data_IF_670571767595
#
_entry.id   IF_670571767595
#
_cell.length_a   1.000
_cell.length_b   1.000
_cell.length_c   1.000
_cell.angle_alpha   90.00
_cell.angle_beta   90.00
_cell.angle_gamma   90.00
#
_symmetry.space_group_name_H-M   'P 1'
#
loop_
_entity.id
_entity.type
_entity.pdbx_description
1 polymer ?
#
# COMPACT_ATOMS: atom_id res chain seq x y z
N UNK A 1 11.32 -26.32 -15.83
CA UNK A 1 9.76 -25.92 -15.21
C UNK A 1 9.77 -24.54 -16.17
N UNK A 2 8.55 -24.80 -17.18
CA UNK A 2 8.40 -24.01 -17.91
C UNK A 2 6.90 -22.37 -17.01
N UNK A 3 7.94 -21.49 -17.09
CA UNK A 3 7.14 -20.24 -16.20
C UNK A 3 6.16 -19.97 -17.44
N UNK A 4 5.11 -20.35 -16.45
CA UNK A 4 3.60 -19.70 -16.79
C UNK A 4 4.01 -18.10 -16.50
N UNK A 5 3.74 -17.23 -17.60
CA UNK A 5 3.86 -16.02 -17.95
C UNK A 5 2.39 -15.62 -18.13
N UNK A 6 1.31 -15.92 -16.91
CA UNK A 6 -0.14 -15.34 -16.91
C UNK A 6 0.20 -14.08 -17.73
N UNK A 7 0.17 -13.96 -19.26
CA UNK A 7 -0.43 -12.65 -20.26
C UNK A 7 -1.05 -12.04 -19.52
N UNK A 8 -0.79 -10.84 -19.37
CA UNK A 8 -1.70 -9.49 -19.22
C UNK A 8 -3.19 -10.01 -19.32
N UNK A 9 -4.08 -9.80 -18.80
CA UNK A 9 -5.63 -10.28 -19.83
C UNK A 9 -5.80 -8.80 -20.50
N UNK A 10 -5.70 -9.38 -21.95
CA UNK A 10 -5.81 -8.38 -22.91
C UNK A 10 -7.16 -7.52 -22.48
N UNK A 11 -7.44 -6.19 -22.42
CA UNK A 11 -8.04 -5.47 -21.79
C UNK A 11 -9.21 -5.26 -23.11
N UNK A 12 -10.13 -6.31 -23.68
CA UNK A 12 -10.97 -6.54 -24.51
C UNK A 12 -11.94 -5.77 -24.07
N UNK A 13 -12.17 -4.64 -24.60
CA UNK A 13 -12.79 -2.87 -24.50
C UNK A 13 -14.34 -3.77 -24.42
N UNK A 14 -15.00 -4.35 -23.57
CA UNK A 14 -16.16 -4.71 -24.24
C UNK A 14 -17.12 -3.23 -24.64
N UNK A 15 -17.33 -3.26 -25.85
CA UNK A 15 -17.76 -1.87 -26.19
C UNK A 15 -19.41 -1.94 -25.38
N UNK A 16 -19.74 -1.05 -24.65
CA UNK A 16 -21.04 -1.17 -24.12
C UNK A 16 -22.29 -1.60 -25.52
N UNK A 17 -23.10 -2.25 -24.85
CA UNK A 17 -24.06 -2.96 -26.11
C UNK A 17 -25.11 -1.09 -26.95
N UNK A 18 -25.40 -1.62 -27.60
CA UNK A 18 -26.10 0.00 -28.63
C UNK A 18 -27.34 -0.19 -27.41
N UNK A 19 -27.67 1.18 -27.05
CA UNK A 19 -28.64 0.88 -25.85
C UNK A 19 -30.20 0.95 -27.34
N UNK A 20 -30.90 -0.15 -26.86
CA UNK A 20 -32.33 -0.63 -27.66
C UNK A 20 -33.19 0.38 -26.73
N UNK A 21 -33.80 1.31 -27.70
CA UNK A 21 -34.96 2.42 -27.36
C UNK A 21 -36.34 1.78 -27.65
N UNK A 22 -37.15 1.30 -26.54
CA UNK A 22 -38.28 0.87 -26.73
C UNK A 22 -39.37 1.09 -28.33
N UNK A 23 -38.62 0.00 -29.04
CA UNK A 23 -39.96 0.08 -29.93
C UNK A 23 -41.59 -0.38 -29.68
N UNK A 24 -42.60 0.36 -30.28
CA UNK A 24 -43.80 -0.23 -29.50
C UNK A 24 -44.08 -1.71 -30.29
N UNK A 25 -44.94 -2.58 -29.71
CA UNK A 25 -45.58 -3.88 -30.08
C UNK A 25 -46.29 -3.52 -31.22
N UNK A 26 -45.79 -4.32 -32.33
CA UNK A 26 -46.97 -4.22 -33.58
C UNK A 26 -48.49 -4.68 -32.95
N UNK A 27 -49.35 -3.96 -33.14
CA UNK A 27 -50.79 -3.97 -33.40
C UNK A 27 -51.25 -5.53 -33.80
N UNK A 28 -51.81 -6.31 -33.08
CA UNK A 28 -53.19 -7.23 -32.92
C UNK A 28 -53.69 -7.41 -34.46
N UNK A 29 -53.43 -8.10 -35.64
CA UNK A 29 -54.11 -8.21 -36.81
C UNK A 29 -55.41 -8.32 -36.57
N UNK A 30 -55.65 -7.01 -37.03
CA UNK A 30 -57.26 -7.09 -37.34
C UNK A 30 -57.62 -8.44 -38.77
N UNK A 31 -58.83 -9.88 -38.32
CA UNK A 31 -58.72 -10.43 -39.16
C UNK A 31 -60.19 -10.92 -39.31
N UNK A 32 -60.64 -11.35 -40.58
CA UNK A 32 -62.23 -12.08 -40.73
C UNK A 32 -61.87 -13.32 -39.81
N UNK A 33 -63.10 -13.32 -39.46
CA UNK A 33 -63.48 -14.55 -38.14
C UNK A 33 -64.07 -15.31 -39.25
N UNK A 34 -64.86 -14.97 -40.00
CA UNK A 34 -65.41 -15.52 -40.91
C UNK A 34 -64.74 -16.74 -41.37
N UNK A 35 -63.73 -16.77 -42.09
CA UNK A 35 -62.54 -17.18 -42.48
C UNK A 35 -61.39 -17.81 -41.92
N UNK A 36 -61.97 -18.99 -41.01
CA UNK A 36 -61.07 -19.63 -39.82
C UNK A 36 -59.49 -19.68 -40.37
N UNK A 37 -59.31 -20.43 -41.88
CA UNK A 37 -58.00 -20.61 -42.17
C UNK A 37 -56.91 -19.51 -42.64
N UNK A 38 -57.50 -18.24 -42.66
CA UNK A 38 -56.89 -17.08 -43.06
C UNK A 38 -56.61 -16.18 -41.71
N UNK A 39 -57.80 -16.48 -40.37
CA UNK A 39 -57.21 -15.71 -39.27
C UNK A 39 -56.16 -16.26 -38.77
N UNK A 40 -56.30 -17.90 -38.68
CA UNK A 40 -55.36 -18.74 -38.35
C UNK A 40 -53.58 -18.57 -38.93
N UNK A 41 -53.60 -17.92 -39.75
CA UNK A 41 -51.99 -18.29 -40.70
C UNK A 41 -51.90 -16.79 -40.03
N UNK A 42 -52.54 -15.39 -40.28
CA UNK A 42 -52.40 -14.23 -39.64
C UNK A 42 -51.99 -14.35 -37.88
N UNK A 43 -52.63 -15.01 -37.16
CA UNK A 43 -52.35 -15.41 -35.89
C UNK A 43 -51.20 -15.68 -35.61
N UNK A 44 -50.95 -16.92 -36.24
CA UNK A 44 -49.59 -17.53 -36.11
C UNK A 44 -48.52 -17.08 -36.72
N UNK A 45 -48.62 -15.76 -37.95
CA UNK A 45 -47.70 -15.30 -38.21
C UNK A 45 -47.11 -14.21 -37.25
N UNK A 46 -48.38 -13.89 -36.57
CA UNK A 46 -48.28 -12.50 -35.21
C UNK A 46 -47.57 -12.89 -33.62
N UNK A 47 -47.63 -14.12 -33.64
CA UNK A 47 -47.08 -14.64 -32.49
C UNK A 47 -45.53 -14.77 -32.90
N UNK A 48 -45.45 -15.30 -34.32
CA UNK A 48 -43.92 -15.62 -34.80
C UNK A 48 -42.73 -14.36 -34.44
N UNK A 49 -43.79 -13.55 -34.63
CA UNK A 49 -43.11 -11.65 -35.03
C UNK A 49 -43.06 -11.57 -33.50
N UNK A 50 -43.91 -11.91 -32.80
CA UNK A 50 -43.81 -11.56 -31.08
C UNK A 50 -42.69 -12.52 -30.47
N UNK A 51 -42.67 -13.82 -31.15
CA UNK A 51 -41.75 -14.61 -30.09
C UNK A 51 -40.04 -14.25 -30.78
N UNK A 52 -39.60 -13.52 -31.97
CA UNK A 52 -38.49 -13.53 -32.85
C UNK A 52 -38.26 -11.95 -31.68
N UNK A 53 -39.12 -10.83 -31.64
CA UNK A 53 -39.13 -9.84 -30.62
C UNK A 53 -38.75 -10.43 -29.69
N UNK A 54 -39.05 -11.26 -28.74
CA UNK A 54 -38.91 -11.39 -27.32
C UNK A 54 -37.66 -12.01 -27.21
N UNK A 55 -37.21 -12.82 -28.03
CA UNK A 55 -35.87 -13.78 -28.37
C UNK A 55 -34.53 -12.48 -28.63
N UNK A 56 -34.67 -11.67 -29.45
CA UNK A 56 -33.75 -10.41 -29.37
C UNK A 56 -34.00 -9.33 -28.28
N UNK A 57 -35.52 -9.16 -27.42
CA UNK A 57 -34.78 -8.49 -26.21
C UNK A 57 -34.12 -9.19 -24.83
N UNK A 58 -34.27 -10.75 -24.98
CA UNK A 58 -33.64 -11.75 -24.00
C UNK A 58 -31.90 -12.00 -24.41
N UNK A 59 -32.08 -11.82 -25.76
CA UNK A 59 -30.36 -11.42 -26.18
C UNK A 59 -29.91 -10.21 -25.80
N UNK A 60 -30.03 -9.25 -26.02
CA UNK A 60 -30.50 -7.77 -25.22
C UNK A 60 -29.68 -7.62 -23.34
N UNK A 61 -30.75 -8.10 -23.31
CA UNK A 61 -30.62 -8.65 -21.77
C UNK A 61 -29.09 -9.09 -21.14
N UNK A 62 -29.07 -10.05 -22.27
CA UNK A 62 -27.98 -10.93 -21.75
C UNK A 62 -26.91 -10.29 -21.65
N UNK A 63 -26.61 -9.37 -23.04
CA UNK A 63 -25.63 -9.02 -23.73
C UNK A 63 -25.18 -7.57 -22.56
N UNK A 64 -26.17 -7.33 -22.18
CA UNK A 64 -26.45 -5.72 -20.68
C UNK A 64 -25.84 -7.25 -19.42
N UNK A 65 -26.45 -8.00 -19.19
CA UNK A 65 -25.46 -8.81 -18.21
C UNK A 65 -23.98 -9.06 -17.93
N UNK A 66 -23.96 -9.82 -18.71
CA UNK A 66 -22.33 -9.66 -19.13
C UNK A 66 -21.52 -8.68 -18.99
N UNK A 67 -21.78 -7.19 -20.10
CA UNK A 67 -21.06 -6.37 -19.96
C UNK A 67 -21.31 -5.70 -18.59
N UNK A 68 -22.32 -6.03 -17.82
CA UNK A 68 -22.25 -5.33 -15.95
C UNK A 68 -21.26 -6.46 -15.11
N UNK A 69 -21.10 -7.52 -15.71
CA UNK A 69 -20.12 -8.58 -14.89
C UNK A 69 -18.63 -7.86 -15.30
N UNK A 70 -18.49 -7.72 -16.25
CA UNK A 70 -17.06 -7.48 -16.82
C UNK A 70 -16.99 -6.07 -16.10
N UNK A 71 -17.51 -5.41 -16.28
CA UNK A 71 -17.18 -3.74 -15.37
C UNK A 71 -16.87 -4.04 -14.01
N UNK A 72 -18.27 -5.31 -13.40
CA UNK A 72 -17.83 -5.52 -11.86
C UNK A 72 -16.50 -5.70 -11.56
N UNK A 73 -15.86 -6.53 -12.31
CA UNK A 73 -14.86 -7.61 -12.11
C UNK A 73 -13.56 -6.42 -12.33
N UNK A 74 -13.90 -5.79 -13.29
CA UNK A 74 -12.73 -4.47 -13.70
C UNK A 74 -12.87 -3.64 -12.31
N UNK A 75 -13.88 -2.86 -11.75
CA UNK A 75 -14.39 -2.45 -10.86
C UNK A 75 -13.52 -2.55 -9.52
N UNK A 76 -13.18 -4.26 -9.42
CA UNK A 76 -12.72 -5.08 -8.24
C UNK A 76 -11.22 -5.38 -8.30
N UNK A 77 -10.27 -5.33 -9.62
CA UNK A 77 -9.43 -5.31 -9.73
C UNK A 77 -8.61 -3.85 -9.67
N UNK A 78 -9.25 -2.58 -10.29
CA UNK A 78 -8.71 -1.50 -9.93
C UNK A 78 -9.24 -1.29 -8.42
N UNK A 79 -10.02 -1.89 -7.56
CA UNK A 79 -10.18 -1.38 -6.05
C UNK A 79 -8.51 -2.07 -5.54
N UNK A 80 -8.64 -3.55 -5.63
CA UNK A 80 -7.71 -4.21 -5.23
C UNK A 80 -5.97 -3.87 -5.38
N UNK A 81 -5.68 -3.08 -7.09
CA UNK A 81 -4.94 -2.01 -7.24
C UNK A 81 -4.78 -0.67 -6.35
N UNK A 82 -5.25 0.06 -5.56
CA UNK A 82 -5.64 0.70 -5.24
C UNK A 82 -5.23 0.23 -3.37
N UNK A 83 -6.00 -0.44 -3.18
CA UNK A 83 -5.53 -1.05 -1.92
C UNK A 83 -3.53 -1.49 -2.17
N UNK A 84 -3.48 -2.25 -2.62
CA UNK A 84 -2.12 -2.14 -2.68
C UNK A 84 -1.13 -0.99 -2.65
N UNK A 85 -1.59 0.11 -3.49
CA UNK A 85 -0.53 0.97 -3.29
C UNK A 85 -0.97 1.91 -2.25
N UNK A 86 -1.89 1.75 -1.45
CA UNK A 86 -1.78 2.59 -0.12
C UNK A 86 -1.17 1.61 1.02
N UNK A 87 -0.80 0.57 0.60
CA UNK A 87 0.08 -0.27 1.52
C UNK A 87 1.87 0.24 0.99
N UNK A 88 1.82 0.41 0.14
CA UNK A 88 3.19 0.89 -0.54
C UNK A 88 3.03 2.89 0.41
N UNK A 89 2.09 3.64 0.36
CA UNK A 89 2.28 5.12 1.00
C UNK A 89 2.34 4.78 2.24
N UNK A 90 1.58 3.85 3.34
CA UNK A 90 1.21 3.93 4.72
C UNK A 90 3.05 3.30 4.95
N UNK A 91 3.81 2.60 4.37
CA UNK A 91 5.29 2.12 4.57
C UNK A 91 6.43 3.68 4.44
N UNK A 92 5.81 4.03 3.08
CA UNK A 92 6.49 5.33 2.81
C UNK A 92 6.65 6.10 4.37
N UNK A 93 5.28 6.30 4.36
CA UNK A 93 4.76 7.17 5.87
C UNK A 93 5.58 6.36 6.57
N UNK A 94 6.09 5.16 7.49
CA UNK A 94 6.67 4.97 8.08
C UNK A 94 8.33 5.34 8.13
N UNK A 95 8.62 4.84 6.92
CA UNK A 95 9.82 5.27 6.42
C UNK A 95 10.41 6.97 6.81
N UNK A 96 9.47 7.40 6.05
CA UNK A 96 9.43 8.96 6.77
C UNK A 96 9.80 9.54 8.20
N UNK A 97 8.80 8.45 9.28
CA UNK A 97 8.72 9.01 10.40
C UNK A 97 10.21 8.21 11.30
N UNK A 98 10.63 7.02 10.73
CA UNK A 98 12.05 6.49 10.91
C UNK A 98 13.32 7.78 10.83
N UNK A 99 13.21 7.87 9.63
CA UNK A 99 13.97 9.24 8.97
C UNK A 99 14.40 10.37 10.01
N UNK A 100 13.00 10.43 10.61
CA UNK A 100 12.67 12.10 11.54
C UNK A 100 13.53 11.50 12.62
N UNK A 101 13.18 10.42 13.46
CA UNK A 101 13.77 10.20 14.59
C UNK A 101 15.05 9.74 14.57
N UNK A 102 15.81 9.79 13.33
CA UNK A 102 17.02 9.46 12.84
C UNK A 102 17.93 10.58 12.94
N UNK A 103 17.11 11.66 12.95
CA UNK A 103 17.71 13.11 13.08
C UNK A 103 17.88 13.64 14.07
N UNK A 104 16.55 13.65 14.75
CA UNK A 104 16.63 13.81 16.61
C UNK A 104 17.44 13.16 17.16
N UNK A 105 17.75 12.23 16.93
CA UNK A 105 18.81 10.82 17.71
C UNK A 105 19.98 11.70 17.29
N UNK A 106 20.78 11.52 16.37
CA UNK A 106 21.94 12.20 15.54
C UNK A 106 22.41 13.70 16.08
N UNK A 107 21.26 14.69 16.34
CA UNK A 107 21.39 15.76 16.69
C UNK A 107 21.57 15.51 18.22
N UNK A 108 21.52 14.53 18.91
CA UNK A 108 21.61 14.65 20.42
C UNK A 108 22.83 14.14 20.64
N UNK A 109 23.31 12.92 19.55
CA UNK A 109 24.38 12.34 19.89
C UNK A 109 25.78 13.21 19.71
N UNK A 110 25.72 14.16 18.28
CA UNK A 110 26.46 15.07 17.73
C UNK A 110 26.77 15.84 19.00
N UNK A 111 25.48 16.57 19.77
CA UNK A 111 25.38 17.79 20.55
C UNK A 111 26.21 17.25 22.09
N UNK A 112 25.62 15.74 22.35
CA UNK A 112 26.00 15.18 23.31
C UNK A 112 27.71 15.19 23.50
N UNK A 113 27.95 14.58 22.33
CA UNK A 113 29.51 14.62 21.87
C UNK A 113 30.72 15.30 22.10
N UNK A 114 29.62 16.52 21.37
CA UNK A 114 30.40 17.65 21.24
C UNK A 114 30.77 18.48 23.34
N UNK A 115 29.88 18.73 23.45
CA UNK A 115 29.72 18.99 24.85
C UNK A 115 30.82 17.96 25.46
N UNK A 116 30.42 16.63 25.92
CA UNK A 116 31.56 16.30 26.46
C UNK A 116 33.06 16.40 26.07
N UNK A 117 33.09 16.76 24.74
CA UNK A 117 34.53 16.84 24.67
C UNK A 117 35.07 18.30 25.01
N UNK A 118 34.48 19.42 24.67
CA UNK A 118 34.28 20.32 25.14
C UNK A 118 34.82 20.95 26.61
N UNK A 119 34.03 20.25 27.38
CA UNK A 119 34.14 20.36 28.97
C UNK A 119 35.53 19.19 29.32
N UNK A 120 35.49 18.14 28.74
CA UNK A 120 36.16 17.62 29.07
C UNK A 120 37.87 18.12 28.97
N UNK A 121 38.14 18.91 27.40
CA UNK A 121 39.18 19.49 27.15
C UNK A 121 39.75 20.42 28.12
N UNK A 122 38.56 21.51 28.29
CA UNK A 122 38.61 22.83 29.13
C UNK A 122 38.68 22.44 30.79
N UNK A 123 38.51 21.46 31.28
CA UNK A 123 38.98 21.13 32.59
C UNK A 123 39.84 20.27 33.19
N UNK A 124 41.15 20.44 31.84
CA UNK A 124 42.57 19.78 32.32
C UNK A 124 43.45 20.85 32.59
N UNK A 125 42.86 22.38 32.73
CA UNK A 125 43.31 23.72 33.64
C UNK A 125 43.18 23.37 34.97
N UNK A 126 44.40 23.46 35.44
CA UNK A 126 44.40 22.57 37.31
C UNK A 126 43.97 23.98 38.31
N UNK A 127 43.07 25.05 37.47
CA UNK A 127 42.58 26.24 38.55
C UNK A 127 41.11 26.08 38.74
N UNK A 128 40.58 25.18 37.74
CA UNK A 128 39.09 24.68 37.74
C UNK A 128 38.45 23.34 38.32
N UNK A 129 39.20 23.08 38.81
CA UNK A 129 39.46 21.32 39.81
C UNK A 129 37.74 21.28 40.80
N UNK A 130 37.53 22.52 40.68
CA UNK A 130 36.62 22.24 42.13
C UNK A 130 34.95 22.35 41.45
N UNK A 131 34.70 22.21 40.17
CA UNK A 131 33.17 22.26 39.66
C UNK A 131 33.47 20.97 38.70
N UNK A 132 32.46 20.00 39.82
CA UNK A 132 31.32 19.01 39.37
C UNK A 132 31.58 18.30 38.09
N UNK A 133 31.94 16.26 38.13
CA UNK A 133 30.94 15.96 36.74
C UNK A 133 30.11 16.27 36.03
N UNK A 134 29.62 17.00 36.55
CA UNK A 134 27.98 17.36 36.21
C UNK A 134 28.30 17.72 34.43
N UNK A 135 28.82 18.30 33.69
CA UNK A 135 28.81 18.51 32.33
C UNK A 135 28.91 16.94 31.77
N UNK A 136 29.75 16.31 32.07
CA UNK A 136 30.33 14.74 31.74
C UNK A 136 29.39 14.03 31.81
N UNK A 137 28.44 14.16 32.78
CA UNK A 137 27.12 13.39 32.90
C UNK A 137 26.17 13.70 31.86
N UNK A 138 25.94 14.83 31.62
CA UNK A 138 24.81 15.58 30.85
C UNK A 138 24.84 14.75 29.57
N UNK A 139 26.32 15.46 29.16
CA UNK A 139 26.85 15.19 27.98
C UNK A 139 26.54 13.24 27.36
N UNK A 140 27.14 12.12 28.46
CA UNK A 140 26.70 11.16 28.17
C UNK A 140 24.91 10.71 28.62
N UNK A 141 24.78 11.52 29.37
CA UNK A 141 23.18 11.42 29.27
C UNK A 141 22.60 11.36 28.13
N UNK A 142 22.71 12.72 27.21
CA UNK A 142 22.32 12.67 25.90
C UNK A 142 22.78 11.50 24.96
N UNK A 143 23.56 11.28 24.63
CA UNK A 143 24.45 10.28 23.96
C UNK A 143 23.51 9.43 23.98
N UNK A 144 23.08 9.11 25.29
CA UNK A 144 22.47 7.72 25.67
C UNK A 144 20.60 7.86 25.29
N UNK A 145 20.29 9.05 25.64
CA UNK A 145 19.50 9.65 25.01
C UNK A 145 19.18 9.38 23.95
N UNK A 146 20.12 9.72 22.95
CA UNK A 146 19.87 9.29 21.69
C UNK A 146 19.73 8.50 21.16
N UNK A 147 20.66 7.29 21.55
CA UNK A 147 20.70 5.76 21.30
C UNK A 147 19.57 5.11 21.76
N UNK A 148 18.85 5.61 22.87
CA UNK A 148 17.39 5.04 22.96
C UNK A 148 16.38 5.38 22.34
N UNK A 149 16.19 6.74 21.76
CA UNK A 149 15.17 6.91 20.64
C UNK A 149 15.61 6.27 19.29
N UNK A 150 16.76 5.87 19.25
CA UNK A 150 17.10 5.79 17.97
C UNK A 150 16.56 3.99 18.17
N UNK A 151 17.21 3.34 19.07
CA UNK A 151 16.89 1.78 19.43
C UNK A 151 14.90 1.46 19.37
N UNK A 152 14.27 2.84 20.10
CA UNK A 152 13.27 2.56 20.26
C UNK A 152 12.41 2.80 18.53
N UNK A 153 13.08 3.79 18.09
CA UNK A 153 12.67 4.59 16.38
C UNK A 153 12.91 2.91 15.70
N UNK A 154 13.71 1.94 15.42
CA UNK A 154 14.03 0.50 15.00
C UNK A 154 13.32 -0.21 15.64
N UNK A 155 13.03 -0.61 16.53
CA UNK A 155 12.08 -1.55 16.97
C UNK A 155 10.71 -1.39 16.54
N UNK A 156 9.87 0.23 16.88
CA UNK A 156 8.56 0.16 16.67
C UNK A 156 8.61 0.34 14.86
N UNK A 157 9.71 0.65 13.57
CA UNK A 157 9.65 0.37 12.35
C UNK A 157 9.48 -1.57 12.20
N UNK A 158 10.30 -1.99 12.72
CA UNK A 158 10.66 -3.51 12.88
C UNK A 158 8.95 -3.97 13.20
N UNK A 159 8.44 -3.61 14.09
CA UNK A 159 7.24 -4.28 14.92
C UNK A 159 5.84 -3.88 13.32
N UNK A 160 5.84 -2.37 13.00
CA UNK A 160 5.20 -1.75 12.41
C UNK A 160 5.16 -2.82 10.89
N UNK A 161 6.38 -2.76 10.32
CA UNK A 161 6.85 -3.54 8.95
C UNK A 161 5.93 -4.82 9.43
N UNK A 162 6.44 -5.90 10.61
CA UNK A 162 6.01 -6.99 10.72
C UNK A 162 4.82 -7.23 10.85
N UNK A 163 3.61 -6.44 11.44
CA UNK A 163 2.50 -6.39 11.43
C UNK A 163 1.23 -5.72 10.40
N UNK A 164 2.62 -4.81 8.96
CA UNK A 164 1.69 -4.46 8.12
C UNK A 164 2.06 -5.83 6.98
N UNK A 165 3.39 -6.95 6.99
CA UNK A 165 3.32 -7.58 6.70
C UNK A 165 2.57 -9.25 6.99
N UNK A 166 1.98 -8.97 8.01
CA UNK A 166 0.86 -10.10 8.55
C UNK A 166 -0.60 -9.73 7.73
N UNK A 167 -0.60 -7.99 8.26
CA UNK A 167 -2.40 -7.87 7.44
C UNK A 167 -2.21 -8.08 5.78
N UNK A 168 -0.95 -7.65 5.39
CA UNK A 168 -0.94 -7.42 3.57
C UNK A 168 -1.03 -9.38 3.40
N UNK A 169 -0.82 -10.59 4.19
CA UNK A 169 -0.21 -11.31 3.79
C UNK A 169 -1.61 -12.35 4.13
N UNK A 170 -2.35 -11.47 5.38
CA UNK A 170 -3.70 -12.17 5.32
C UNK A 170 -5.14 -11.64 4.15
N UNK A 171 -4.84 -10.41 3.69
CA UNK A 171 -5.66 -10.01 2.69
C UNK A 171 -5.04 -10.87 1.33
N UNK A 172 -3.80 -11.20 1.25
CA UNK A 172 -3.53 -11.97 -0.63
C UNK A 172 -3.73 -13.56 -0.33
N UNK A 173 -4.43 -14.05 1.14
CA UNK A 173 -4.70 -15.10 1.35
C UNK A 173 -6.11 -15.47 0.64
N UNK A 174 -6.89 -14.54 1.09
CA UNK A 174 -7.88 -13.87 0.96
C UNK A 174 -8.77 -13.68 -0.58
N UNK A 175 -7.58 -13.53 -1.18
CA UNK A 175 -7.75 -13.11 -2.89
C UNK A 175 -8.08 -11.65 -3.16
N UNK A 176 -7.88 -10.84 -2.28
CA UNK A 176 -8.58 -9.48 -1.75
C UNK A 176 -7.17 -8.59 -2.47
N UNK A 177 -5.56 -8.87 -2.78
CA UNK A 177 -4.80 -8.28 -3.58
C UNK A 177 -3.55 -9.36 -3.94
N UNK A 178 -3.15 -8.70 -5.06
CA UNK A 178 -2.07 -9.53 -5.97
C UNK A 178 -0.85 -9.71 -5.60
N UNK A 179 -0.61 -10.65 -5.10
CA UNK A 179 0.61 -11.35 -4.52
C UNK A 179 1.96 -10.77 -5.21
N UNK A 180 2.17 -10.07 -6.19
CA UNK A 180 3.12 -10.49 -7.05
C UNK A 180 4.45 -8.94 -6.50
N UNK A 181 4.16 -8.46 -5.25
CA UNK A 181 5.11 -7.09 -5.38
C UNK A 181 6.39 -7.66 -4.27
N UNK A 182 7.03 -8.03 -4.79
CA UNK A 182 8.26 -8.10 -3.48
C UNK A 182 8.42 -7.30 -2.75
N UNK A 183 8.61 -7.27 -1.12
CA UNK A 183 8.78 -6.73 -0.31
C UNK A 183 10.59 -6.38 -0.11
N UNK A 184 10.93 -5.24 -0.58
CA UNK A 184 12.38 -4.93 -0.78
C UNK A 184 12.84 -4.29 1.10
N UNK A 185 13.78 -5.06 1.99
CA UNK A 185 14.62 -3.80 2.64
C UNK A 185 14.31 -2.72 2.61
N UNK A 186 14.34 -1.88 3.67
CA UNK A 186 13.70 -1.01 3.11
C UNK A 186 15.64 -0.21 3.72
N UNK A 187 16.25 0.67 2.81
CA UNK A 187 17.79 1.60 2.91
C UNK A 187 17.62 2.13 4.04
N UNK A 188 16.75 2.95 4.93
CA UNK A 188 16.34 3.85 5.80
C UNK A 188 16.43 3.18 7.12
N UNK A 189 16.08 1.05 7.60
CA UNK A 189 16.73 0.10 8.45
C UNK A 189 18.17 0.05 7.99
N UNK A 190 18.92 0.46 7.10
CA UNK A 190 20.08 -0.16 6.31
C UNK A 190 21.34 0.85 7.65
N UNK A 191 20.40 2.08 7.11
CA UNK A 191 21.30 3.59 7.21
C UNK A 191 20.80 3.56 9.03
N UNK A 192 19.52 3.28 9.66
CA UNK A 192 19.52 3.26 11.20
C UNK A 192 19.98 2.64 11.67
N UNK A 193 20.55 1.17 11.32
CA UNK A 193 21.68 0.29 12.27
C UNK A 193 23.28 0.67 12.15
N UNK A 194 23.77 1.18 10.60
CA UNK A 194 24.59 1.92 10.62
C UNK A 194 24.81 2.92 11.98
N UNK A 195 24.20 4.08 12.04
CA UNK A 195 23.71 5.13 12.85
C UNK A 195 23.89 4.73 14.12
N UNK A 196 23.12 3.68 14.53
CA UNK A 196 23.03 2.77 15.77
C UNK A 196 24.15 2.66 16.49
N UNK A 197 25.18 1.55 15.27
CA UNK A 197 26.14 1.04 15.82
C UNK A 197 27.79 2.58 15.80
N UNK A 198 27.17 3.57 15.39
CA UNK A 198 28.21 5.02 15.27
C UNK A 198 27.51 5.26 16.99
N UNK A 199 26.64 5.31 17.60
CA UNK A 199 25.94 5.69 18.84
C UNK A 199 26.49 5.01 19.68
N UNK A 200 26.43 3.37 19.25
CA UNK A 200 27.30 2.58 20.76
C UNK A 200 29.10 3.06 20.98
N UNK A 201 29.12 2.73 19.43
CA UNK A 201 30.97 3.53 19.60
C UNK A 201 31.04 5.15 20.42
N UNK A 202 30.28 5.83 20.22
CA UNK A 202 30.43 7.40 20.53
C UNK A 202 30.30 6.94 22.04
N UNK A 203 29.24 5.91 22.92
CA UNK A 203 28.85 5.86 24.09
C UNK A 203 30.10 5.53 24.72
N UNK A 204 31.06 4.08 23.95
CA UNK A 204 31.52 3.59 24.29
C UNK A 204 33.36 4.49 24.82
N UNK A 205 33.42 5.23 23.72
CA UNK A 205 34.56 5.89 23.80
C UNK A 205 34.60 7.15 24.95
N UNK A 206 33.25 7.45 24.96
CA UNK A 206 33.16 8.00 26.23
C UNK A 206 33.70 7.87 27.64
N UNK A 207 32.85 6.58 27.64
CA UNK A 207 33.03 6.27 29.01
C UNK A 207 34.78 5.46 29.43
N UNK A 208 34.95 5.01 28.21
CA UNK A 208 36.33 4.67 28.67
C UNK A 208 37.55 5.58 28.07
N UNK A 209 37.32 7.29 28.00
CA UNK A 209 37.94 7.99 27.80
C UNK A 209 38.96 7.78 26.73
N UNK A 210 38.67 6.65 25.78
CA UNK A 210 39.45 6.98 24.74
C UNK A 210 39.37 7.60 23.68
N UNK A 211 39.98 8.88 23.43
CA UNK A 211 40.18 9.65 21.93
C UNK A 211 40.39 8.33 21.08
N UNK A 212 39.62 8.35 20.08
CA UNK A 212 39.23 7.66 19.23
C UNK A 212 40.85 8.39 17.70
N UNK A 213 40.86 9.72 17.93
CA UNK A 213 41.70 10.54 17.00
C UNK A 213 42.53 11.08 17.79
N UNK A 214 43.67 10.59 18.93
CA UNK A 214 44.73 11.21 19.30
C UNK A 214 46.19 11.15 18.64
#
# INVERSE_FOLDING_TARGET
MKHHKKAAPQLQQHARPHRNVPQPVPPVPEVDTANSDQASVAYSAYRTGLSNHRTGLSEHRTDLSEYRTDLSDDRTEMSMRRTGMSFQRTRMSADRTLMSIMRTALSLISFGFTIFQVFNKLLHEPAVRLASDAPRNFGVAMVGLGILALTLGIVYHLNFMKALRIERNSMVQQGLLHGESPYPVSATLITAGLLWLLGLFAIVSMVFNVAPFA
#
